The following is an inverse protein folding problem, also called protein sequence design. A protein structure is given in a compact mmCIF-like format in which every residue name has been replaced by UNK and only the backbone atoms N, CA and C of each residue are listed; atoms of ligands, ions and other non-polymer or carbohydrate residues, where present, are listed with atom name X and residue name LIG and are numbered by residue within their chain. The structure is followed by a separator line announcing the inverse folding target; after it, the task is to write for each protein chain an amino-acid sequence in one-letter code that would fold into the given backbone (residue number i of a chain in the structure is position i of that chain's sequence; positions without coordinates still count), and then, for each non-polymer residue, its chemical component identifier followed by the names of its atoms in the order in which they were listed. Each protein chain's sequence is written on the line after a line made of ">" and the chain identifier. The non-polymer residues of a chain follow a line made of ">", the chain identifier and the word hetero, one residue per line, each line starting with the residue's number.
data_IF_345690517574
#
_entry.id   IF_345690517574
#
_cell.length_a   1.000
_cell.length_b   1.000
_cell.length_c   1.000
_cell.angle_alpha   90.00
_cell.angle_beta   90.00
_cell.angle_gamma   90.00
#
_symmetry.space_group_name_H-M   'P 1'
#
loop_
_entity.id
_entity.type
_entity.pdbx_description
1 polymer ?
#
# COMPACT_ATOMS: atom_id res chain seq x y z
N UNK A 1 6.57 -2.58 5.11
CA UNK A 1 5.76 -4.37 5.64
C UNK A 1 4.73 -3.93 6.90
N UNK A 2 5.59 -3.93 8.15
CA UNK A 2 4.73 -3.47 9.19
C UNK A 2 3.23 -2.68 9.85
N UNK A 3 3.95 -1.67 9.30
CA UNK A 3 2.73 -0.25 9.03
C UNK A 3 1.84 -0.74 7.97
N UNK A 4 2.06 -1.09 6.93
CA UNK A 4 1.07 -2.00 6.04
C UNK A 4 -0.01 -2.39 6.68
N UNK A 5 0.78 -3.72 7.34
CA UNK A 5 -0.42 -4.73 8.08
C UNK A 5 -1.04 -3.40 9.49
N UNK A 6 -0.45 -2.94 10.26
CA UNK A 6 -1.56 -2.02 11.39
C UNK A 6 -2.61 -1.88 10.29
N UNK A 7 -2.10 -1.27 9.54
CA UNK A 7 -3.52 -0.20 8.48
C UNK A 7 -4.54 -0.75 8.34
N UNK A 8 -3.97 -1.88 7.53
CA UNK A 8 -4.88 -3.31 7.13
C UNK A 8 -5.56 -3.73 8.20
N UNK A 9 -5.34 -3.90 9.16
CA UNK A 9 -5.85 -4.73 10.70
C UNK A 9 -6.77 -3.44 11.34
N UNK A 10 -6.40 -2.49 11.22
CA UNK A 10 -7.27 -1.50 11.57
C UNK A 10 -8.48 -0.82 10.44
N UNK A 11 -8.65 -1.19 9.29
CA UNK A 11 -9.65 -0.51 8.49
C UNK A 11 -9.84 -2.20 8.41
N UNK A 12 -9.98 -3.22 8.96
CA UNK A 12 -11.06 -4.39 8.80
C UNK A 12 -10.99 -4.86 9.77
N UNK A 13 -10.78 -3.79 10.91
CA UNK A 13 -11.40 -4.17 11.99
C UNK A 13 -10.83 -6.12 12.87
N UNK A 14 -9.99 -6.27 11.96
CA UNK A 14 -9.55 -7.65 12.05
C UNK A 14 -8.33 -7.55 12.32
N UNK A 15 -7.75 -9.17 13.08
CA UNK A 15 -6.41 -9.29 13.25
C UNK A 15 -5.44 -10.41 12.49
N UNK A 16 -4.64 -10.00 11.85
CA UNK A 16 -3.72 -10.90 10.89
C UNK A 16 -3.04 -11.71 11.58
N UNK A 17 -3.24 -12.78 11.48
CA UNK A 17 -2.20 -13.96 11.86
C UNK A 17 -1.38 -13.91 10.78
N UNK A 18 0.51 -13.36 11.47
CA UNK A 18 1.52 -12.67 10.38
C UNK A 18 2.81 -13.49 11.33
N UNK A 19 3.75 -13.65 11.15
CA UNK A 19 4.94 -13.85 11.47
C UNK A 19 6.20 -13.01 10.42
N UNK A 20 7.14 -12.54 11.09
CA UNK A 20 8.22 -11.72 11.02
C UNK A 20 9.66 -12.94 9.93
N UNK A 21 9.78 -13.28 9.16
CA UNK A 21 10.97 -14.11 8.88
C UNK A 21 12.30 -13.26 7.91
N UNK A 22 13.23 -13.02 8.69
CA UNK A 22 14.50 -11.88 7.85
C UNK A 22 14.73 -12.28 7.21
N UNK A 23 14.67 -13.71 6.15
CA UNK A 23 15.26 -14.14 5.14
C UNK A 23 14.40 -13.33 3.99
N UNK A 24 14.82 -12.73 3.08
CA UNK A 24 13.42 -12.23 2.29
C UNK A 24 13.20 -13.15 1.10
N UNK A 25 12.87 -12.77 -0.10
CA UNK A 25 12.70 -13.92 -0.94
C UNK A 25 13.32 -13.48 -1.80
N UNK A 26 14.49 -14.17 -2.49
CA UNK A 26 15.72 -13.71 -4.24
C UNK A 26 14.71 -13.49 -4.68
N UNK A 27 15.18 -11.77 -5.13
CA UNK A 27 14.78 -10.59 -6.10
C UNK A 27 13.87 -9.99 -5.31
N UNK A 28 13.47 -9.98 -3.85
CA UNK A 28 12.43 -9.17 -2.95
C UNK A 28 13.34 -7.69 -3.66
N UNK A 29 12.97 -6.52 -4.22
CA UNK A 29 13.53 -4.94 -3.97
C UNK A 29 13.02 -4.67 -2.43
N UNK A 30 14.27 -4.35 -1.65
CA UNK A 30 13.63 -3.98 0.21
C UNK A 30 12.59 -2.48 -0.64
N UNK A 31 13.63 -1.76 -1.04
CA UNK A 31 12.90 -0.38 -1.66
C UNK A 31 12.91 0.05 -2.65
N UNK A 32 11.43 0.77 -3.10
CA UNK A 32 11.39 1.22 -4.65
C UNK A 32 10.97 2.97 -4.45
N UNK A 33 11.49 3.47 -4.65
CA UNK A 33 10.79 5.19 -5.20
C UNK A 33 10.76 5.63 -6.28
N UNK A 34 9.73 6.12 -7.10
CA UNK A 34 10.13 6.37 -8.25
C UNK A 34 9.70 8.15 -8.08
N UNK A 35 11.02 8.82 -8.60
CA UNK A 35 10.87 10.14 -8.63
C UNK A 35 9.80 10.69 -10.36
N UNK A 36 8.73 11.37 -9.77
CA UNK A 36 7.38 11.61 -10.69
C UNK A 36 7.74 13.28 -11.07
N UNK A 37 8.83 13.69 -11.05
CA UNK A 37 9.23 15.15 -10.99
C UNK A 37 8.93 15.43 -12.74
N UNK A 38 9.47 14.53 -13.60
CA UNK A 38 9.84 14.24 -15.32
C UNK A 38 7.97 14.61 -15.38
N UNK A 39 7.04 13.61 -14.92
CA UNK A 39 5.83 13.72 -14.94
C UNK A 39 5.21 15.32 -14.36
N UNK A 40 5.11 15.59 -13.43
CA UNK A 40 4.53 16.63 -13.07
C UNK A 40 5.11 17.78 -13.73
N UNK A 41 6.39 18.35 -14.80
CA UNK A 41 6.94 19.08 -15.40
C UNK A 41 6.50 18.85 -16.65
N UNK A 42 5.70 17.80 -16.99
CA UNK A 42 4.84 17.70 -18.18
C UNK A 42 3.11 18.23 -17.86
N UNK A 43 2.98 18.25 -16.71
CA UNK A 43 1.68 17.93 -16.35
C UNK A 43 1.74 19.04 -15.33
N UNK A 44 1.72 20.43 -15.40
CA UNK A 44 2.15 20.84 -13.63
C UNK A 44 0.40 21.55 -12.88
N UNK A 45 -0.40 20.38 -13.61
CA UNK A 45 -1.78 20.59 -12.52
C UNK A 45 -1.82 19.30 -12.31
N UNK A 46 -1.07 18.49 -12.34
CA UNK A 46 -0.98 17.23 -11.86
C UNK A 46 -0.82 16.70 -10.52
N UNK A 47 -1.43 16.95 -9.41
CA UNK A 47 -0.96 16.13 -8.39
C UNK A 47 -1.22 14.68 -7.53
N UNK A 48 -0.13 14.63 -6.60
CA UNK A 48 -0.58 13.18 -5.90
C UNK A 48 -1.74 13.47 -5.22
N UNK A 49 -2.54 12.72 -5.33
CA UNK A 49 -4.15 12.70 -3.90
C UNK A 49 -4.39 12.07 -3.41
N UNK A 50 -3.37 10.92 -3.19
CA UNK A 50 -3.79 9.57 -2.96
C UNK A 50 -2.63 9.24 -1.92
N UNK A 51 -2.56 8.48 -0.46
CA UNK A 51 -1.81 8.11 0.02
C UNK A 51 -2.04 6.83 0.04
N UNK A 52 -0.58 5.97 1.00
CA UNK A 52 -1.24 4.43 1.19
C UNK A 52 -2.69 4.20 1.69
N UNK A 53 -3.10 5.14 2.80
CA UNK A 53 -4.23 4.82 3.94
C UNK A 53 -5.20 4.67 2.84
N UNK A 54 -5.62 5.66 1.91
CA UNK A 54 -6.59 6.14 1.19
C UNK A 54 -6.41 4.47 -0.01
N UNK A 55 -5.47 4.29 -0.80
CA UNK A 55 -5.40 2.80 -1.67
C UNK A 55 -5.90 1.86 -0.84
N UNK A 56 -5.40 1.29 0.49
CA UNK A 56 -5.86 0.45 1.42
C UNK A 56 -7.02 0.20 2.01
N UNK A 57 -7.46 1.55 1.61
CA UNK A 57 -9.03 1.61 2.27
C UNK A 57 -10.33 0.91 1.00
N UNK A 58 -9.41 1.85 -0.08
CA UNK A 58 -10.29 1.73 -1.27
C UNK A 58 -10.21 0.03 -2.15
N UNK A 59 -8.82 -0.35 -1.82
CA UNK A 59 -8.81 -1.88 -2.23
C UNK A 59 -10.17 -2.70 -1.16
N UNK A 60 -10.26 -2.24 0.35
CA UNK A 60 -10.90 -3.14 1.24
C UNK A 60 -12.31 -2.94 0.67
N UNK A 61 -12.49 -1.78 0.65
CA UNK A 61 -14.29 -1.64 0.17
C UNK A 61 -14.68 -2.06 -1.31
N UNK A 62 -13.69 -2.21 -2.35
CA UNK A 62 -14.10 -2.64 -3.21
C UNK A 62 -14.05 -4.00 -3.85
N UNK A 63 -13.29 -4.90 -2.28
CA UNK A 63 -13.48 -6.00 -2.72
C UNK A 63 -14.28 -6.76 -1.25
N UNK A 64 -14.74 -5.85 -0.37
CA UNK A 64 -14.73 -6.87 0.70
C UNK A 64 -16.22 -7.88 0.47
N UNK A 65 -17.03 -7.59 0.12
CA UNK A 65 -18.30 -8.33 -0.57
C UNK A 65 -17.80 -9.12 -1.83
N UNK A 66 -16.59 -9.62 -1.65
CA UNK A 66 -16.36 -10.86 -2.31
C UNK A 66 -14.88 -12.44 -1.62
N UNK A 67 -15.16 -11.11 -0.51
CA UNK A 67 -14.30 -11.82 0.70
C UNK A 67 -14.93 -12.45 2.13
N UNK A 68 -15.72 -12.14 2.07
CA UNK A 68 -17.42 -12.27 3.13
C UNK A 68 -17.96 -13.66 2.64
#
# INVERSE_FOLDING_TARGET
>A
MLEAIQHCEAISDKKLDWKYVETNRIGDHVWWISDVQKFKNHYPSWELTYNVIDILKEIYQDNIERWV
#
